data_IF_715082771389
#
_entry.id   IF_715082771389
#
_cell.length_a   1.000
_cell.length_b   1.000
_cell.length_c   1.000
_cell.angle_alpha   90.00
_cell.angle_beta   90.00
_cell.angle_gamma   90.00
#
_symmetry.space_group_name_H-M   'P 1'
#
loop_
_entity.id
_entity.type
_entity.pdbx_description
1 polymer ?
#
# COMPACT_ATOMS: atom_id res chain seq x y z
N UNK A 1 25.27 13.42 5.79
CA UNK A 1 26.28 11.83 5.78
C UNK A 1 25.72 11.12 6.35
N UNK A 2 25.19 9.55 5.53
CA UNK A 2 26.00 9.65 4.42
C UNK A 2 24.56 8.70 3.88
N UNK A 3 23.99 8.90 2.61
CA UNK A 3 23.03 7.86 1.62
C UNK A 3 23.35 6.92 2.00
N UNK A 4 22.45 5.73 2.27
CA UNK A 4 22.94 4.07 1.71
C UNK A 4 21.65 4.12 1.01
N UNK A 5 21.68 4.50 -0.55
CA UNK A 5 21.33 3.77 -1.86
C UNK A 5 21.73 2.48 -1.45
N UNK A 6 21.33 1.33 -1.18
CA UNK A 6 22.03 -0.15 -1.78
C UNK A 6 20.47 0.01 -2.48
N UNK A 7 21.24 -0.12 -4.09
CA UNK A 7 20.79 -1.24 -5.19
C UNK A 7 20.69 -2.06 -4.87
N UNK A 8 20.30 -3.39 -5.74
CA UNK A 8 20.70 -4.70 -6.29
C UNK A 8 20.38 -5.99 -6.09
N UNK A 9 19.36 -6.04 -6.50
CA UNK A 9 18.89 -7.51 -7.16
C UNK A 9 19.37 -8.32 -7.08
N UNK A 10 19.21 -9.65 -6.03
CA UNK A 10 19.42 -11.23 -6.75
C UNK A 10 18.67 -12.42 -5.53
N UNK A 11 17.43 -12.45 -6.25
CA UNK A 11 17.16 -14.21 -5.84
C UNK A 11 15.83 -14.28 -5.00
N UNK A 12 14.90 -14.16 -5.28
CA UNK A 12 13.49 -14.96 -5.31
C UNK A 12 13.24 -16.01 -6.66
N UNK A 13 13.60 -16.66 -6.80
CA UNK A 13 12.94 -18.06 -7.44
C UNK A 13 11.68 -18.65 -6.54
N UNK A 14 10.92 -18.15 -6.51
CA UNK A 14 9.60 -18.85 -5.18
C UNK A 14 8.71 -19.58 -6.36
N UNK A 15 9.55 -21.11 -6.87
CA UNK A 15 8.55 -21.69 -8.17
C UNK A 15 7.35 -22.29 -7.36
N UNK A 16 6.74 -21.63 -6.87
CA UNK A 16 5.32 -22.43 -6.67
C UNK A 16 4.76 -23.31 -8.03
N UNK A 17 5.27 -24.68 -8.18
CA UNK A 17 3.95 -25.02 -9.14
C UNK A 17 2.73 -25.69 -8.76
N UNK A 18 1.83 -24.66 -8.74
CA UNK A 18 0.70 -24.86 -8.92
C UNK A 18 0.23 -25.70 -9.93
N UNK A 19 -0.19 -26.97 -9.82
CA UNK A 19 -0.32 -27.52 -10.67
C UNK A 19 -2.47 -27.29 -11.42
N UNK A 20 -2.53 -26.17 -12.12
CA UNK A 20 -3.53 -25.85 -11.89
C UNK A 20 -3.73 -25.35 -13.53
N UNK A 21 -4.59 -26.16 -13.84
CA UNK A 21 -4.98 -26.07 -15.82
C UNK A 21 -4.66 -24.85 -16.29
N UNK A 22 -3.89 -23.95 -17.46
CA UNK A 22 -3.68 -22.91 -17.75
C UNK A 22 -4.85 -22.49 -17.94
N UNK A 23 -5.68 -21.95 -17.73
CA UNK A 23 -7.04 -21.13 -17.91
C UNK A 23 -5.73 -20.15 -18.96
N UNK A 24 -5.93 -20.47 -20.33
CA UNK A 24 -5.59 -19.14 -21.75
C UNK A 24 -6.66 -18.37 -20.99
N UNK A 25 -6.27 -17.09 -21.00
CA UNK A 25 -7.01 -15.79 -20.92
C UNK A 25 -7.77 -15.81 -22.62
N UNK A 26 -8.85 -16.18 -22.69
CA UNK A 26 -9.24 -16.17 -24.34
C UNK A 26 -9.55 -14.92 -24.26
N UNK A 27 -8.97 -13.78 -24.89
CA UNK A 27 -8.71 -12.23 -25.72
C UNK A 27 -10.11 -12.42 -25.95
N UNK A 28 -11.61 -12.45 -25.02
CA UNK A 28 -13.18 -12.05 -25.21
C UNK A 28 -12.87 -10.64 -24.80
N UNK A 29 -14.13 -9.98 -25.82
CA UNK A 29 -14.57 -8.87 -25.13
C UNK A 29 -14.92 -8.82 -23.67
N UNK A 30 -14.32 -7.95 -22.53
CA UNK A 30 -14.61 -8.16 -21.66
C UNK A 30 -15.62 -6.59 -20.98
N UNK A 31 -16.25 -6.09 -22.08
CA UNK A 31 -17.36 -4.76 -22.01
C UNK A 31 -18.61 -5.36 -21.03
N UNK A 32 -18.75 -4.57 -20.19
CA UNK A 32 -19.38 -4.98 -19.13
C UNK A 32 -19.13 -6.27 -18.05
N UNK A 33 -18.15 -6.77 -17.95
CA UNK A 33 -17.26 -7.07 -16.68
C UNK A 33 -17.08 -7.03 -15.66
N UNK A 34 -17.19 -7.73 -14.61
CA UNK A 34 -16.80 -7.43 -13.20
C UNK A 34 -16.02 -8.22 -12.79
N UNK A 35 -14.48 -7.71 -12.76
CA UNK A 35 -13.29 -8.82 -12.17
C UNK A 35 -13.19 -8.13 -10.88
N UNK A 36 -12.70 -9.60 -10.19
CA UNK A 36 -12.91 -9.91 -8.87
C UNK A 36 -11.21 -10.14 -8.46
N UNK A 37 -10.50 -9.18 -7.34
CA UNK A 37 -8.98 -9.67 -7.26
C UNK A 37 -8.67 -9.48 -5.69
N UNK A 38 -8.05 -10.97 -4.81
CA UNK A 38 -7.65 -10.75 -3.73
C UNK A 38 -5.96 -10.10 -4.14
N UNK A 39 -5.22 -9.48 -3.67
CA UNK A 39 -4.09 -9.18 -3.28
C UNK A 39 -3.53 -8.93 -1.84
N UNK A 40 -2.27 -8.81 -1.41
CA UNK A 40 -1.54 -8.21 -0.63
C UNK A 40 -0.68 -6.64 -0.71
N UNK A 41 -0.89 -6.18 0.00
CA UNK A 41 -0.41 -4.37 -0.23
C UNK A 41 0.40 -4.53 1.38
N UNK A 42 1.73 -3.46 1.33
CA UNK A 42 2.38 -3.38 1.70
C UNK A 42 1.96 -1.28 1.70
N UNK A 43 1.32 -0.67 3.19
CA UNK A 43 1.27 0.74 3.39
C UNK A 43 2.21 1.02 3.98
N UNK A 44 3.02 2.11 3.65
CA UNK A 44 4.75 2.75 3.90
C UNK A 44 4.29 4.49 4.09
N UNK A 45 4.02 4.61 5.51
CA UNK A 45 3.79 6.35 5.34
C UNK A 45 4.89 7.17 5.23
N UNK A 46 4.92 7.80 4.44
CA UNK A 46 6.00 9.34 4.58
C UNK A 46 5.02 10.42 5.08
N UNK A 47 5.64 10.41 6.51
CA UNK A 47 5.24 10.62 7.59
C UNK A 47 5.01 11.68 7.71
N UNK A 48 4.71 13.08 7.57
CA UNK A 48 4.33 14.40 7.71
C UNK A 48 3.65 15.17 8.91
N UNK A 49 3.88 15.59 9.96
CA UNK A 49 3.33 16.19 11.26
C UNK A 49 2.87 17.89 11.45
N UNK A 50 1.90 18.14 11.52
CA UNK A 50 2.01 19.45 12.10
C UNK A 50 1.55 19.46 13.90
N UNK A 51 2.39 19.11 14.86
CA UNK A 51 1.83 19.41 16.44
C UNK A 51 1.74 20.84 16.35
N UNK A 52 0.43 21.13 17.23
CA UNK A 52 0.35 22.40 17.69
C UNK A 52 -0.60 21.62 19.12
N UNK A 53 0.48 23.03 19.79
CA UNK A 53 -0.57 23.32 20.79
C UNK A 53 -1.63 23.99 21.48
N UNK A 54 -2.77 24.56 21.92
CA UNK A 54 -3.22 26.29 21.69
C UNK A 54 -3.17 26.72 21.09
N UNK A 55 -3.23 26.25 19.87
CA UNK A 55 -3.05 26.85 18.31
C UNK A 55 -1.76 26.95 17.74
N UNK A 56 -0.82 26.89 18.61
CA UNK A 56 1.03 27.50 18.10
C UNK A 56 1.86 26.17 17.61
N UNK A 57 2.39 26.19 16.68
CA UNK A 57 2.92 24.99 16.18
C UNK A 57 4.38 24.93 17.22
N UNK A 58 4.47 23.79 17.72
CA UNK A 58 5.54 23.35 18.47
C UNK A 58 6.70 22.72 17.60
N UNK A 59 8.15 23.98 17.47
CA UNK A 59 9.02 23.50 16.70
C UNK A 59 9.59 22.02 16.95
N UNK A 60 9.82 21.45 15.88
CA UNK A 60 11.16 20.00 16.01
C UNK A 60 9.96 19.26 16.37
N UNK A 61 8.64 19.04 16.61
CA UNK A 61 7.35 18.44 16.68
C UNK A 61 7.06 17.51 15.72
N UNK A 62 7.07 16.01 15.70
CA UNK A 62 6.97 14.79 14.97
C UNK A 62 6.27 14.02 15.38
N UNK A 63 5.48 13.18 14.13
CA UNK A 63 5.31 11.99 14.48
C UNK A 63 5.67 10.59 13.55
N UNK A 64 5.81 9.65 14.48
CA UNK A 64 5.76 8.58 13.25
C UNK A 64 5.00 7.35 13.26
N UNK A 65 4.99 6.83 12.34
CA UNK A 65 3.99 6.22 11.77
C UNK A 65 3.74 4.99 11.29
N UNK A 66 3.78 3.85 11.68
CA UNK A 66 4.39 2.40 11.40
C UNK A 66 3.41 2.34 10.41
N UNK A 67 5.03 0.97 9.48
CA UNK A 67 4.44 0.57 8.25
C UNK A 67 3.41 -0.49 8.44
N UNK A 68 2.25 -1.34 7.41
CA UNK A 68 1.31 -2.25 7.58
C UNK A 68 1.59 -2.86 6.39
N UNK A 69 1.48 -4.07 6.17
CA UNK A 69 0.97 -5.31 5.38
C UNK A 69 0.08 -5.64 5.59
N UNK A 70 -1.28 -5.51 4.50
CA UNK A 70 -2.94 -5.93 4.41
C UNK A 70 -3.03 -6.43 3.41
N UNK A 71 -3.96 -7.09 3.50
CA UNK A 71 -5.07 -8.03 2.82
C UNK A 71 -5.60 -6.99 2.01
N UNK A 72 -6.26 -6.92 0.78
CA UNK A 72 -6.66 -5.87 0.18
C UNK A 72 -7.87 -6.97 -1.37
N UNK A 73 -8.83 -6.75 -1.42
CA UNK A 73 -9.54 -6.84 -2.29
C UNK A 73 -10.06 -5.37 -3.43
N UNK A 74 -10.34 -6.08 -4.62
CA UNK A 74 -10.84 -4.86 -5.49
C UNK A 74 -11.95 -5.58 -6.49
N UNK A 75 -12.69 -4.71 -7.07
CA UNK A 75 -13.87 -4.97 -7.78
C UNK A 75 -14.13 -3.86 -8.65
N UNK A 76 -13.09 -5.09 -9.97
CA UNK A 76 -13.19 -3.88 -11.20
C UNK A 76 -14.43 -3.61 -12.33
N UNK A 77 -15.04 -2.94 -12.69
CA UNK A 77 -15.86 -2.87 -13.79
C UNK A 77 -15.40 -2.17 -15.06
N UNK A 78 -15.64 -3.42 -16.39
CA UNK A 78 -14.88 -2.67 -17.75
C UNK A 78 -16.15 -1.98 -18.56
N UNK A 79 -16.34 -0.47 -18.39
CA UNK A 79 -16.86 0.07 -19.30
C UNK A 79 -16.32 -0.35 -20.95
N UNK A 80 -15.26 -1.04 -21.28
CA UNK A 80 -15.10 -1.07 -22.96
C UNK A 80 -13.41 -1.99 -22.65
N UNK A 81 -12.66 -2.34 -23.52
CA UNK A 81 -11.92 -3.26 -23.37
C UNK A 81 -10.30 -2.33 -22.76
N UNK A 82 -10.40 -0.85 -23.00
CA UNK A 82 -9.63 -0.16 -22.08
C UNK A 82 -10.07 0.98 -21.31
N UNK A 83 -11.21 0.87 -20.89
CA UNK A 83 -11.62 1.89 -19.61
C UNK A 83 -12.16 0.95 -18.71
N UNK A 84 -12.27 0.86 -17.40
CA UNK A 84 -12.75 0.22 -15.79
C UNK A 84 -12.48 1.36 -15.26
N UNK A 85 -13.59 1.04 -14.21
CA UNK A 85 -12.95 1.74 -12.93
C UNK A 85 -13.08 0.78 -11.69
N UNK A 86 -11.96 0.82 -10.85
CA UNK A 86 -11.70 -0.35 -9.43
C UNK A 86 -11.95 0.33 -8.51
N UNK A 87 -12.59 -0.26 -7.52
CA UNK A 87 -13.16 0.01 -5.81
C UNK A 87 -11.87 -0.76 -5.48
N UNK A 88 -10.97 -0.28 -5.07
CA UNK A 88 -9.95 -1.17 -3.83
C UNK A 88 -10.83 -0.85 -2.55
N UNK A 89 -10.85 -2.35 -1.39
CA UNK A 89 -11.09 -2.10 -0.39
C UNK A 89 -10.10 -3.03 0.02
N UNK A 90 -9.81 -2.22 1.68
CA UNK A 90 -8.82 -3.11 2.81
C UNK A 90 -8.73 -2.14 4.10
N UNK A 91 -8.26 -2.77 4.95
CA UNK A 91 -8.17 -2.12 6.12
C UNK A 91 -6.77 -2.63 6.83
N UNK A 92 -6.27 -1.20 7.02
CA UNK A 92 -4.67 -1.01 7.59
C UNK A 92 -4.71 -0.55 9.25
N UNK A 93 -3.68 -0.72 10.14
CA UNK A 93 -3.91 -0.61 10.71
C UNK A 93 -2.52 0.10 11.71
N UNK A 94 -2.52 1.26 12.07
CA UNK A 94 -1.12 1.90 11.87
C UNK A 94 -1.13 2.29 13.84
N UNK A 95 -0.22 2.41 14.30
CA UNK A 95 0.45 3.01 15.27
C UNK A 95 1.17 3.97 15.09
N UNK A 96 1.28 5.46 15.81
CA UNK A 96 1.41 6.54 15.92
C UNK A 96 1.80 6.57 17.44
N UNK A 97 3.32 6.93 16.64
CA UNK A 97 4.52 7.38 18.05
C UNK A 97 4.65 9.00 18.13
N UNK A 98 5.12 9.56 19.05
CA UNK A 98 5.81 10.85 19.38
C UNK A 98 7.03 10.78 18.96
N UNK A 99 7.41 11.69 17.95
CA UNK A 99 8.45 12.06 17.35
C UNK A 99 9.14 13.55 17.73
N UNK A 100 10.56 13.62 17.72
CA UNK A 100 11.40 14.81 17.56
C UNK A 100 11.58 15.29 18.66
N UNK A 101 10.99 17.08 19.05
CA UNK A 101 10.75 17.96 20.07
C UNK A 101 9.87 16.97 21.17
N UNK A 102 8.91 15.93 21.07
CA UNK A 102 7.97 15.86 21.72
C UNK A 102 8.09 13.51 22.15
N UNK A 103 9.28 13.68 21.71
CA UNK A 103 9.74 11.72 21.73
C UNK A 103 9.09 11.45 23.60
N UNK A 104 9.30 12.18 24.06
CA UNK A 104 9.19 11.75 25.15
C UNK A 104 7.73 11.39 26.00
N UNK A 105 6.94 12.31 25.27
CA UNK A 105 5.45 12.04 25.83
C UNK A 105 4.49 11.26 24.69
N UNK A 106 4.72 10.19 24.42
CA UNK A 106 4.24 9.34 23.17
C UNK A 106 5.12 7.83 23.06
#
# INVERSE_FOLDING_TARGET
>A
MRKFVTALAAGVALTVLLAGNPHQALAGDNHGDFMIRGLVSGVLPDADASVKANGTRIPGASVDVSDEVIPATTLTYFFTDNWAVELFCCFAKHTVEAAGSIASVG
#
